data_IF_360099422301
#
_entry.id   IF_360099422301
#
_cell.length_a   1.000
_cell.length_b   1.000
_cell.length_c   1.000
_cell.angle_alpha   90.00
_cell.angle_beta   90.00
_cell.angle_gamma   90.00
#
_symmetry.space_group_name_H-M   'P 1'
#
loop_
_entity.id
_entity.type
_entity.pdbx_description
1 polymer ?
#
# COMPACT_ATOMS: atom_id res chain seq x y z
N UNK A 1 -6.85 -8.81 21.95
CA UNK A 1 -5.68 -9.74 22.35
C UNK A 1 -4.69 -8.41 22.17
N UNK A 2 -3.50 -8.51 22.52
CA UNK A 2 -2.01 -7.88 22.41
C UNK A 2 -1.72 -8.10 21.48
N UNK A 3 -1.12 -6.71 20.75
CA UNK A 3 -0.57 -7.09 19.16
C UNK A 3 1.14 -7.23 19.62
N UNK A 4 1.79 -8.71 19.44
CA UNK A 4 2.96 -8.60 19.68
C UNK A 4 3.75 -8.04 18.50
N UNK A 5 5.34 -7.48 18.80
CA UNK A 5 6.44 -6.62 17.93
C UNK A 5 6.20 -7.52 16.46
N UNK A 6 6.13 -9.19 16.67
CA UNK A 6 6.39 -9.64 15.31
C UNK A 6 5.46 -8.90 13.94
N UNK A 7 4.16 -9.31 14.59
CA UNK A 7 2.53 -8.86 13.93
C UNK A 7 2.65 -7.42 13.59
N UNK A 8 3.28 -6.24 14.23
CA UNK A 8 3.30 -4.72 13.97
C UNK A 8 4.85 -4.90 13.05
N UNK A 9 5.68 -5.54 13.09
CA UNK A 9 6.29 -5.89 12.14
C UNK A 9 6.36 -6.14 10.43
N UNK A 10 5.44 -6.99 10.70
CA UNK A 10 4.89 -7.48 9.23
C UNK A 10 4.10 -6.66 8.83
N UNK A 11 2.91 -6.16 9.98
CA UNK A 11 2.00 -5.40 8.88
C UNK A 11 2.87 -4.02 8.53
N UNK A 12 3.96 -3.04 8.96
CA UNK A 12 4.91 -2.06 9.18
C UNK A 12 5.12 -2.23 7.37
N UNK A 13 6.39 -3.83 7.45
CA UNK A 13 6.55 -4.27 6.20
C UNK A 13 5.82 -4.27 5.35
N UNK A 14 4.49 -4.49 4.96
CA UNK A 14 3.20 -4.42 4.00
C UNK A 14 3.24 -3.09 3.12
N UNK A 15 3.29 -2.26 4.48
CA UNK A 15 2.71 -0.79 3.72
C UNK A 15 3.84 -0.09 3.43
N UNK A 16 5.40 -0.15 3.75
CA UNK A 16 6.46 0.11 3.52
C UNK A 16 7.08 -0.42 2.05
N UNK A 17 6.45 -1.83 1.82
CA UNK A 17 7.09 -2.31 0.58
C UNK A 17 7.64 -1.79 -0.75
N UNK A 18 6.95 -0.70 -1.06
CA UNK A 18 7.20 0.23 -1.96
C UNK A 18 9.02 0.56 -1.95
N UNK A 19 9.69 0.69 -0.86
CA UNK A 19 10.70 1.17 -0.43
C UNK A 19 11.75 -0.05 -1.08
N UNK A 20 11.20 -1.27 -1.12
CA UNK A 20 12.28 -2.04 -1.76
C UNK A 20 12.27 -2.04 -3.48
N UNK A 21 11.41 -1.34 -3.89
CA UNK A 21 11.43 -0.65 -5.63
C UNK A 21 10.62 -2.36 -6.09
N UNK A 22 10.44 -1.63 -7.33
CA UNK A 22 10.09 -3.04 -8.21
C UNK A 22 9.26 -4.24 -7.78
N UNK A 23 9.27 -5.17 -8.30
CA UNK A 23 8.35 -6.47 -7.72
C UNK A 23 8.08 -6.58 -6.37
N UNK A 24 9.05 -5.45 -5.35
CA UNK A 24 8.73 -5.96 -4.09
C UNK A 24 7.41 -4.86 -3.33
N UNK A 25 7.28 -3.72 -4.45
CA UNK A 25 5.74 -2.79 -4.36
C UNK A 25 4.44 -3.80 -4.47
N UNK A 26 4.26 -5.02 -5.06
CA UNK A 26 3.23 -5.24 -4.81
C UNK A 26 3.25 -7.08 -4.27
N UNK A 27 4.51 -7.66 -4.53
CA UNK A 27 4.51 -9.18 -4.10
C UNK A 27 4.76 -8.95 -2.29
N UNK A 28 5.26 -7.98 -2.10
CA UNK A 28 5.54 -7.98 -0.29
C UNK A 28 4.43 -8.12 0.34
N UNK A 29 3.62 -7.43 -0.14
CA UNK A 29 2.14 -7.52 0.73
C UNK A 29 1.65 -8.46 0.28
N UNK A 30 1.68 -8.95 -0.83
CA UNK A 30 0.39 -10.42 -1.50
C UNK A 30 1.60 -11.55 -0.46
N UNK A 31 2.71 -11.58 -0.50
CA UNK A 31 3.02 -13.05 0.02
C UNK A 31 2.60 -13.04 1.62
N UNK A 32 2.51 -12.00 2.23
CA UNK A 32 2.59 -11.46 3.63
C UNK A 32 0.88 -11.61 3.65
N UNK A 33 -0.33 -11.23 2.99
CA UNK A 33 -1.58 -11.49 2.96
C UNK A 33 -1.80 -13.73 2.95
N UNK A 34 -1.19 -13.88 1.70
CA UNK A 34 -1.56 -14.92 1.28
C UNK A 34 -0.64 -16.46 2.53
N UNK A 35 -0.10 -15.77 3.37
CA UNK A 35 0.68 -16.43 4.69
C UNK A 35 0.32 -16.63 5.61
N UNK A 36 -0.63 -15.12 5.96
CA UNK A 36 -1.16 -14.85 7.28
C UNK A 36 -2.64 -15.16 7.16
N UNK A 37 -3.41 -14.91 5.95
CA UNK A 37 -4.94 -14.86 5.95
C UNK A 37 -6.27 -16.08 6.90
N UNK A 38 -5.13 -17.12 7.11
CA UNK A 38 -5.75 -17.89 7.97
C UNK A 38 -5.16 -17.84 9.14
N UNK A 39 -4.25 -17.15 9.63
CA UNK A 39 -3.05 -17.40 10.98
C UNK A 39 -3.35 -16.11 11.68
N UNK A 40 -3.40 -14.63 11.34
CA UNK A 40 -3.81 -13.34 11.94
C UNK A 40 -3.81 -13.06 11.16
N UNK A 41 -5.37 -12.62 11.77
CA UNK A 41 -6.48 -11.42 11.18
C UNK A 41 -5.42 -10.00 10.93
N UNK A 42 -4.92 -9.72 12.08
CA UNK A 42 -4.55 -8.36 12.49
C UNK A 42 -3.58 -8.20 11.08
N UNK A 43 -2.27 -9.13 10.76
CA UNK A 43 -1.19 -9.03 9.91
C UNK A 43 -2.27 -9.35 8.30
N UNK A 44 -2.92 -9.96 8.34
CA UNK A 44 -4.03 -10.72 7.15
C UNK A 44 -4.22 -9.34 6.61
N UNK A 45 -4.94 -8.54 7.22
CA UNK A 45 -6.24 -7.04 7.30
C UNK A 45 -5.21 -6.14 6.79
N UNK A 46 -4.18 -5.88 7.59
CA UNK A 46 -3.10 -4.74 6.92
C UNK A 46 -2.55 -5.24 5.45
N UNK A 47 -2.08 -6.52 5.38
CA UNK A 47 -1.02 -6.89 3.93
C UNK A 47 -2.56 -6.64 2.91
N UNK A 48 -3.46 -7.16 3.23
CA UNK A 48 -4.55 -6.94 2.09
C UNK A 48 -4.83 -5.60 1.53
N UNK A 49 -5.18 -4.68 2.86
CA UNK A 49 -5.01 -2.95 2.73
C UNK A 49 -4.15 -2.52 2.03
N UNK A 50 -2.52 -2.74 2.54
CA UNK A 50 -1.83 -2.19 1.37
C UNK A 50 -1.52 -3.39 -0.41
N UNK A 51 -1.85 -3.95 0.00
CA UNK A 51 -1.54 -5.15 -1.53
C UNK A 51 -2.88 -4.40 -2.62
N UNK A 52 -4.09 -3.98 -1.80
CA UNK A 52 -4.87 -3.29 -2.83
C UNK A 52 -4.70 -1.51 -3.24
N UNK A 53 -4.26 -0.93 -2.14
CA UNK A 53 -4.20 0.14 -2.15
C UNK A 53 -2.84 0.45 -3.35
N UNK A 54 -1.53 -0.48 -2.92
CA UNK A 54 -0.47 -0.27 -4.19
C UNK A 54 -0.54 -0.84 -5.22
N UNK A 55 -1.53 -1.69 -5.35
CA UNK A 55 -2.01 -2.40 -6.97
C UNK A 55 -3.17 -1.23 -7.47
N UNK A 56 -3.99 -0.66 -7.23
CA UNK A 56 -4.48 0.01 -7.04
C UNK A 56 -4.03 1.45 -7.95
N UNK A 57 -3.13 2.01 -6.86
CA UNK A 57 -2.31 3.34 -7.41
C UNK A 57 -1.15 3.08 -8.45
N UNK A 58 -0.56 1.88 -7.99
CA UNK A 58 0.08 1.36 -9.14
C UNK A 58 -0.25 1.35 -10.49
N UNK A 59 -1.71 0.68 -10.68
CA UNK A 59 -2.27 0.67 -12.05
C UNK A 59 -2.48 2.00 -12.73
N UNK A 60 -3.27 2.82 -11.76
CA UNK A 60 -3.75 4.05 -12.01
C UNK A 60 -2.73 4.80 -12.55
N UNK A 61 -1.40 4.93 -11.49
CA UNK A 61 -0.37 5.59 -11.88
C UNK A 61 0.17 5.46 -13.36
N UNK A 62 0.42 3.86 -13.85
CA UNK A 62 0.95 3.65 -14.66
C UNK A 62 0.09 4.06 -16.06
N UNK A 63 -1.35 3.95 -16.19
CA UNK A 63 -2.40 4.55 -16.96
C UNK A 63 -2.16 5.83 -17.07
N UNK A 64 -1.80 6.66 -16.00
CA UNK A 64 -1.62 8.27 -16.33
C UNK A 64 -0.09 7.88 -16.87
N UNK A 65 0.97 7.83 -16.40
CA UNK A 65 1.93 7.79 -17.01
C UNK A 65 2.32 7.54 -18.61
N UNK A 66 2.01 7.08 -19.21
CA UNK A 66 1.31 6.32 -20.65
C UNK A 66 0.97 7.37 -21.57
N UNK A 67 -0.33 7.77 -20.66
CA UNK A 67 -1.26 8.76 -21.37
C UNK A 67 -0.44 10.18 -21.57
N UNK A 68 0.17 10.47 -20.36
CA UNK A 68 1.01 11.47 -20.41
C UNK A 68 2.51 11.23 -21.81
N UNK A 69 2.79 10.51 -21.57
CA UNK A 69 3.54 10.17 -22.54
C UNK A 69 2.99 10.15 -24.25
N UNK A 70 1.45 10.21 -24.22
CA UNK A 70 0.90 10.15 -25.50
C UNK A 70 0.43 11.99 -25.87
N UNK A 71 -0.27 12.17 -25.13
CA UNK A 71 -1.53 13.17 -25.27
C UNK A 71 -0.92 14.64 -24.71
N UNK A 72 0.18 14.93 -24.15
CA UNK A 72 0.88 16.22 -23.91
C UNK A 72 1.12 15.95 -22.21
N UNK A 73 2.41 15.34 -21.67
CA UNK A 73 2.27 15.33 -20.59
C UNK A 73 2.08 15.78 -19.02
N UNK A 74 2.36 17.45 -19.35
CA UNK A 74 2.56 18.35 -18.55
C UNK A 74 0.56 18.67 -18.18
N UNK A 75 -0.37 18.79 -18.89
CA UNK A 75 -1.48 18.07 -18.45
C UNK A 75 -2.07 17.39 -17.61
N UNK A 76 -1.14 15.92 -17.09
CA UNK A 76 -1.36 14.69 -16.73
C UNK A 76 -0.67 14.81 -15.44
N UNK A 77 0.10 15.46 -15.23
CA UNK A 77 1.45 15.54 -14.48
C UNK A 77 1.11 16.37 -12.60
N UNK A 78 0.02 16.91 -12.76
CA UNK A 78 -0.17 17.53 -11.75
C UNK A 78 -1.56 16.51 -10.93
N UNK A 79 -1.88 15.59 -11.32
CA UNK A 79 -3.24 14.36 -11.23
C UNK A 79 -2.17 13.24 -10.49
N UNK A 80 -1.19 13.27 -11.61
CA UNK A 80 -0.13 11.95 -11.17
C UNK A 80 0.76 11.81 -9.26
N UNK A 81 0.78 13.52 -9.68
CA UNK A 81 1.42 13.82 -8.25
C UNK A 81 0.74 13.70 -7.01
N UNK A 82 -0.93 14.80 -7.20
CA UNK A 82 -1.80 14.69 -6.09
C UNK A 82 -2.00 12.86 -5.77
N UNK A 83 -2.23 11.83 -6.54
CA UNK A 83 -2.39 10.49 -6.58
C UNK A 83 -1.34 9.77 -5.64
N UNK A 84 0.05 10.13 -6.24
CA UNK A 84 1.36 9.29 -5.52
C UNK A 84 1.27 11.04 -4.07
N UNK A 85 0.96 11.58 -3.96
CA UNK A 85 1.12 12.30 -2.69
C UNK A 85 0.24 11.17 -1.91
N UNK A 86 -1.00 11.06 -2.16
CA UNK A 86 -2.17 10.78 -1.26
C UNK A 86 -2.01 9.33 -0.73
N UNK A 87 -1.55 8.43 -1.85
CA UNK A 87 -1.35 7.02 -1.56
C UNK A 87 0.34 7.01 -0.90
N UNK A 88 1.13 7.55 -0.50
CA UNK A 88 2.46 7.87 0.03
C UNK A 88 1.77 8.64 1.46
N UNK A 89 1.28 9.49 1.98
CA UNK A 89 0.74 9.65 3.00
C UNK A 89 -0.43 8.91 3.47
N UNK A 90 -1.27 8.07 3.04
CA UNK A 90 -1.95 6.85 3.58
C UNK A 90 -0.85 5.64 3.97
N UNK A 91 -0.16 5.31 3.01
CA UNK A 91 0.38 4.36 3.16
C UNK A 91 1.87 4.47 5.04
N UNK A 92 1.74 5.96 4.79
CA UNK A 92 2.49 6.11 6.12
C UNK A 92 1.75 6.35 7.16
N UNK A 93 0.51 6.36 7.18
CA UNK A 93 -0.71 6.43 7.96
C UNK A 93 -0.64 4.99 8.30
N UNK A 94 -1.06 4.06 7.61
CA UNK A 94 -1.40 2.53 7.51
C UNK A 94 -0.12 1.90 8.35
N UNK A 95 1.77 2.14 8.29
CA UNK A 95 2.78 2.10 9.49
C UNK A 95 2.55 2.04 10.40
N UNK A 96 2.21 4.00 10.83
CA UNK A 96 1.83 4.00 11.45
C UNK A 96 0.82 3.42 12.60
N UNK A 97 -0.54 3.22 11.65
CA UNK A 97 -1.33 2.71 12.55
C UNK A 97 -1.12 1.00 13.73
N UNK A 98 -0.42 0.24 12.48
CA UNK A 98 0.29 -0.98 12.69
C UNK A 98 1.07 -0.86 13.89
N UNK A 99 1.99 0.19 13.87
CA UNK A 99 3.22 0.24 15.59
C UNK A 99 2.35 0.91 16.14
N UNK A 100 1.49 1.65 16.47
CA UNK A 100 0.48 1.45 17.29
C UNK A 100 -0.44 0.22 17.83
N UNK A 101 -0.86 -0.63 16.98
CA UNK A 101 -1.36 -1.61 16.63
C UNK A 101 -3.07 -1.70 16.78
N UNK A 102 -3.44 -0.40 15.71
CA UNK A 102 -4.65 -0.16 15.46
C UNK A 102 -4.75 -0.79 14.09
N UNK A 103 -6.04 -1.28 14.09
CA UNK A 103 -6.31 -1.61 12.20
C UNK A 103 -6.45 -0.66 11.14
N UNK A 104 -5.62 -0.63 10.02
CA UNK A 104 -5.80 0.57 9.46
C UNK A 104 -6.51 -0.04 7.40
N UNK A 105 -7.57 0.65 7.57
CA UNK A 105 -8.06 0.63 6.01
C UNK A 105 -8.08 1.71 5.37
N UNK A 106 -7.40 1.38 3.96
CA UNK A 106 -7.31 2.44 3.44
C UNK A 106 -8.74 4.01 3.40
N UNK A 107 -8.73 4.81 3.01
CA UNK A 107 -10.07 5.49 2.11
C UNK A 107 -10.08 5.71 1.03
N UNK A 108 -11.28 5.13 1.04
CA UNK A 108 -11.90 4.65 -0.31
C UNK A 108 -11.94 2.92 -0.53
N UNK A 109 -10.71 2.31 0.14
CA UNK A 109 -10.80 0.92 -0.08
C UNK A 109 -11.27 0.00 1.47
N UNK A 110 -12.47 -0.86 1.31
CA UNK A 110 -13.47 -1.30 2.15
C UNK A 110 -12.79 -2.53 3.47
#
# INVERSE_FOLDING_TARGET
MEIDGKQKTLAIAAHISYLFFGVGYVLVPLFIYLYFDKKDDFVANHAKQALLAQAICGIVGAIIGILAFIVVGLLLAPVGIVLGVVWFVCSFIGAWKALNGESYHYPLLG
#
